data_IF_534933478142
#
_entry.id   IF_534933478142
#
_cell.length_a   1.000
_cell.length_b   1.000
_cell.length_c   1.000
_cell.angle_alpha   90.00
_cell.angle_beta   90.00
_cell.angle_gamma   90.00
#
_symmetry.space_group_name_H-M   'P 1'
#
loop_
_entity.id
_entity.type
_entity.pdbx_description
1 polymer ?
#
# COMPACT_ATOMS: atom_id res chain seq x y z
N UNK A 1 3.98 -20.06 -2.25
CA UNK A 1 4.75 -21.10 -3.18
C UNK A 1 6.39 -20.95 -3.33
N UNK A 2 6.72 -22.38 -3.31
CA UNK A 2 8.39 -21.86 -2.80
C UNK A 2 9.11 -22.54 -4.16
N UNK A 3 10.21 -21.76 -4.74
CA UNK A 3 11.43 -22.07 -5.72
C UNK A 3 12.37 -22.10 -5.29
N UNK A 4 13.53 -22.81 -5.41
CA UNK A 4 14.75 -22.31 -5.57
C UNK A 4 15.18 -22.74 -7.19
N UNK A 5 16.03 -21.69 -7.68
CA UNK A 5 16.70 -21.93 -9.23
C UNK A 5 17.99 -20.97 -8.79
N UNK A 6 19.08 -21.24 -9.77
CA UNK A 6 19.92 -20.29 -10.48
C UNK A 6 19.84 -19.66 -11.46
N UNK A 7 20.21 -17.99 -11.52
CA UNK A 7 20.33 -17.56 -12.53
C UNK A 7 21.24 -16.81 -12.56
N UNK A 8 21.50 -15.81 -13.37
CA UNK A 8 22.60 -15.05 -14.27
C UNK A 8 21.55 -13.60 -14.13
N UNK A 9 22.61 -12.93 -13.15
CA UNK A 9 22.07 -11.18 -12.79
C UNK A 9 22.35 -10.50 -14.22
N UNK A 10 21.47 -9.55 -14.51
CA UNK A 10 22.10 -8.41 -15.67
C UNK A 10 21.36 -7.12 -15.34
N UNK A 11 21.80 -6.25 -15.84
CA UNK A 11 21.64 -4.95 -15.43
C UNK A 11 21.03 -4.54 -16.45
N UNK A 12 19.54 -4.00 -16.56
CA UNK A 12 19.05 -3.33 -17.72
C UNK A 12 19.78 -1.76 -17.87
N UNK A 13 19.84 -1.15 -18.86
CA UNK A 13 20.43 -0.35 -19.45
C UNK A 13 19.22 1.18 -19.96
N UNK A 14 18.66 1.19 -18.65
CA UNK A 14 17.37 2.21 -18.68
C UNK A 14 18.11 3.22 -18.16
N UNK A 15 17.43 4.47 -18.38
CA UNK A 15 17.46 5.61 -17.66
C UNK A 15 17.59 5.71 -15.81
N UNK A 16 17.30 4.45 -15.23
CA UNK A 16 18.22 3.85 -14.34
C UNK A 16 18.45 2.95 -14.54
N UNK A 17 19.84 2.65 -13.36
CA UNK A 17 20.83 1.35 -13.85
C UNK A 17 19.87 0.04 -13.04
N UNK A 18 18.79 -0.65 -13.02
CA UNK A 18 18.41 -1.95 -12.44
C UNK A 18 19.09 -2.98 -12.66
N UNK A 19 18.92 -4.08 -11.81
CA UNK A 19 20.01 -5.37 -11.39
C UNK A 19 18.58 -6.15 -11.17
N UNK A 20 18.81 -7.60 -12.04
CA UNK A 20 17.40 -8.72 -12.12
C UNK A 20 17.79 -9.56 -12.70
N UNK A 21 17.04 -10.76 -12.17
CA UNK A 21 17.24 -12.16 -12.71
C UNK A 21 16.25 -12.62 -13.55
N UNK A 22 15.91 -13.56 -14.33
CA UNK A 22 15.10 -13.82 -14.91
C UNK A 22 14.25 -15.11 -13.91
N UNK A 23 13.26 -15.66 -13.96
CA UNK A 23 12.75 -16.65 -13.64
C UNK A 23 12.40 -17.86 -14.51
N UNK A 24 13.02 -19.04 -14.42
CA UNK A 24 13.16 -20.26 -15.15
C UNK A 24 11.55 -20.41 -16.25
N UNK A 25 11.49 -20.88 -17.52
CA UNK A 25 10.08 -21.36 -17.96
C UNK A 25 9.45 -22.17 -17.12
N UNK A 26 9.40 -22.93 -16.09
CA UNK A 26 8.73 -23.44 -15.41
C UNK A 26 8.08 -22.82 -14.41
N UNK A 27 8.76 -21.62 -13.95
CA UNK A 27 8.05 -20.67 -12.97
C UNK A 27 7.21 -19.62 -14.21
N UNK A 28 7.82 -18.82 -14.77
CA UNK A 28 6.84 -18.22 -15.40
C UNK A 28 5.30 -18.74 -16.30
N UNK A 29 5.28 -20.16 -16.61
CA UNK A 29 4.44 -21.14 -16.91
C UNK A 29 3.22 -20.51 -15.66
N UNK A 30 4.22 -21.47 -14.39
CA UNK A 30 2.82 -21.34 -13.47
C UNK A 30 2.63 -19.91 -13.05
N UNK A 31 2.87 -19.11 -12.86
CA UNK A 31 2.68 -17.25 -13.34
C UNK A 31 1.72 -17.20 -13.81
N UNK A 32 2.28 -16.94 -14.89
CA UNK A 32 1.00 -17.17 -15.97
C UNK A 32 -0.20 -17.56 -15.72
N UNK A 33 -0.05 -18.80 -15.32
CA UNK A 33 -1.44 -19.71 -15.14
C UNK A 33 -2.35 -19.34 -13.99
N UNK A 34 -1.61 -18.60 -13.18
CA UNK A 34 -2.37 -18.00 -12.12
C UNK A 34 -2.66 -16.91 -11.83
N UNK A 35 -2.09 -15.68 -12.78
CA UNK A 35 -2.12 -14.40 -12.65
C UNK A 35 -2.88 -13.60 -11.92
N UNK A 36 -4.46 -14.13 -12.49
CA UNK A 36 -5.40 -13.87 -11.32
C UNK A 36 -6.15 -13.66 -10.06
N UNK A 37 -4.05 -14.68 -9.54
CA UNK A 37 -4.94 -14.90 -8.28
C UNK A 37 -3.81 -14.57 -6.94
N UNK A 38 -2.12 -14.17 -7.92
CA UNK A 38 -1.20 -13.95 -7.88
C UNK A 38 -0.65 -12.40 -7.96
N UNK A 39 -1.55 -11.26 -8.93
CA UNK A 39 -1.40 -10.34 -8.87
C UNK A 39 -2.45 -9.18 -8.17
N UNK A 40 -1.78 -7.97 -8.01
CA UNK A 40 -2.49 -6.95 -6.99
C UNK A 40 -2.91 -5.32 -8.44
N UNK A 41 -2.56 -5.73 -9.40
CA UNK A 41 -2.78 -5.13 -10.78
C UNK A 41 -1.36 -4.73 -11.78
N UNK A 42 -1.07 -3.77 -12.73
CA UNK A 42 -0.17 -4.17 -13.56
C UNK A 42 0.86 -5.31 -13.89
N UNK A 43 0.10 -6.41 -13.40
CA UNK A 43 0.95 -8.03 -13.57
C UNK A 43 2.27 -7.92 -13.06
N UNK A 44 2.00 -7.15 -11.38
CA UNK A 44 3.43 -7.17 -11.04
C UNK A 44 2.77 -8.15 -9.75
N UNK A 45 3.74 -9.33 -9.38
CA UNK A 45 3.35 -10.55 -8.76
C UNK A 45 4.21 -10.14 -7.22
N UNK A 46 3.43 -9.85 -5.92
CA UNK A 46 4.51 -9.72 -4.93
C UNK A 46 5.33 -11.19 -4.52
N UNK A 47 6.64 -11.08 -3.93
CA UNK A 47 7.25 -12.11 -3.38
C UNK A 47 8.37 -11.57 -3.18
N UNK A 48 8.49 -12.81 -1.85
CA UNK A 48 9.67 -12.77 -0.70
C UNK A 48 11.15 -13.56 -2.05
N UNK A 49 12.20 -12.89 -1.45
CA UNK A 49 13.40 -13.01 -2.18
C UNK A 49 14.61 -13.46 -1.79
N UNK A 50 15.06 -14.32 -1.33
CA UNK A 50 16.05 -14.12 -0.82
C UNK A 50 17.57 -15.29 -1.62
N UNK A 51 18.70 -14.30 -1.39
CA UNK A 51 19.73 -14.93 -2.13
C UNK A 51 21.02 -14.61 -0.90
N UNK A 52 21.63 -15.78 -0.79
CA UNK A 52 22.83 -15.69 -0.10
C UNK A 52 21.95 -15.87 1.50
N UNK A 53 22.08 -14.94 2.41
CA UNK A 53 21.89 -15.12 4.13
C UNK A 53 20.96 -13.19 3.64
N UNK A 54 20.98 -12.70 2.98
CA UNK A 54 19.97 -11.51 2.58
C UNK A 54 18.23 -11.70 1.90
N UNK A 55 17.15 -11.56 2.71
CA UNK A 55 15.74 -11.45 2.15
C UNK A 55 15.50 -10.58 1.81
N UNK A 56 14.49 -10.14 1.18
CA UNK A 56 14.09 -8.70 0.83
C UNK A 56 12.48 -9.29 0.16
N UNK A 57 11.38 -8.20 0.41
CA UNK A 57 10.26 -8.60 -0.35
C UNK A 57 10.36 -7.59 -1.33
N UNK A 58 9.61 -7.85 -2.64
CA UNK A 58 9.88 -7.43 -4.01
C UNK A 58 8.79 -7.62 -4.99
N UNK A 59 8.39 -7.07 -5.52
CA UNK A 59 7.44 -7.37 -7.07
C UNK A 59 8.25 -7.90 -8.37
N UNK A 60 7.92 -9.17 -8.74
CA UNK A 60 7.94 -9.37 -10.27
C UNK A 60 7.24 -8.62 -10.99
N UNK A 61 8.58 -8.24 -11.80
CA UNK A 61 7.64 -7.69 -13.12
C UNK A 61 7.80 -8.19 -14.05
N UNK A 62 6.66 -7.91 -14.81
CA UNK A 62 6.73 -8.68 -16.74
C UNK A 62 7.52 -7.99 -17.42
N UNK A 63 7.99 -9.17 -18.31
CA UNK A 63 8.58 -7.91 -19.16
C UNK A 63 8.97 -9.12 -20.66
N UNK A 64 8.71 -9.23 -21.61
CA UNK A 64 8.87 -9.55 -22.78
C UNK A 64 8.27 -11.26 -22.24
N UNK A 65 6.90 -11.26 -21.94
CA UNK A 65 6.50 -12.90 -21.19
C UNK A 65 7.62 -13.44 -20.56
N UNK A 66 8.17 -13.04 -19.64
CA UNK A 66 8.98 -13.19 -18.76
C UNK A 66 8.89 -12.32 -17.38
N UNK A 67 9.07 -12.96 -16.85
CA UNK A 67 9.07 -11.99 -14.95
C UNK A 67 10.09 -11.89 -14.63
N UNK A 68 10.87 -10.93 -14.29
CA UNK A 68 12.27 -10.30 -13.42
C UNK A 68 11.79 -10.19 -12.30
N UNK A 69 13.27 -10.70 -11.68
CA UNK A 69 12.97 -10.62 -10.28
C UNK A 69 13.75 -9.21 -9.78
N UNK A 70 13.60 -8.07 -9.07
CA UNK A 70 14.33 -6.82 -9.25
C UNK A 70 15.35 -7.12 -8.03
N UNK A 71 16.49 -6.92 -8.12
CA UNK A 71 17.81 -7.26 -7.10
C UNK A 71 17.86 -5.70 -6.44
N UNK A 72 17.20 -5.19 -5.28
CA UNK A 72 17.21 -3.78 -4.88
C UNK A 72 18.82 -3.76 -4.34
N UNK A 73 19.13 -2.69 -4.23
CA UNK A 73 20.57 -2.50 -4.14
C UNK A 73 21.22 -2.54 -2.31
N UNK A 74 20.13 -2.57 -1.45
CA UNK A 74 20.59 -3.15 -0.37
C UNK A 74 20.93 -4.64 -0.17
N UNK A 75 20.22 -5.50 -1.32
CA UNK A 75 20.68 -6.84 -1.32
C UNK A 75 21.83 -7.07 -1.96
N UNK A 76 22.37 -6.23 -2.93
CA UNK A 76 23.17 -6.82 -4.12
C UNK A 76 24.29 -6.24 -3.05
N UNK A 77 24.65 -5.30 -2.29
CA UNK A 77 25.18 -4.30 -1.53
C UNK A 77 25.81 -5.37 -0.17
N UNK A 78 24.65 -6.62 0.17
CA UNK A 78 24.97 -7.18 1.13
C UNK A 78 25.52 -8.60 0.66
N UNK A 79 25.11 -9.00 -0.09
CA UNK A 79 25.53 -10.33 -0.63
C UNK A 79 26.91 -10.36 -1.87
N UNK A 80 27.34 -8.75 -2.29
CA UNK A 80 28.29 -8.40 -3.45
C UNK A 80 27.89 -8.85 -4.82
N UNK A 81 26.77 -8.80 -5.08
CA UNK A 81 26.53 -9.22 -6.42
C UNK A 81 26.62 -7.92 -7.63
N UNK A 82 27.01 -8.41 -8.60
CA UNK A 82 27.12 -7.39 -9.51
C UNK A 82 26.15 -8.09 -10.89
N UNK A 83 26.52 -7.21 -11.95
CA UNK A 83 26.22 -7.84 -13.74
C UNK A 83 27.30 -9.04 -13.31
N UNK A 84 26.52 -10.07 -14.22
CA UNK A 84 27.11 -11.54 -14.94
C UNK A 84 27.24 -12.28 -13.86
N UNK A 85 26.95 -11.97 -12.57
CA UNK A 85 27.09 -13.27 -11.36
C UNK A 85 26.01 -14.26 -11.70
N UNK A 86 26.30 -15.25 -11.06
CA UNK A 86 25.05 -16.59 -10.88
C UNK A 86 24.57 -16.23 -9.71
N UNK A 87 23.70 -16.47 -9.33
CA UNK A 87 23.01 -16.35 -7.97
C UNK A 87 22.00 -17.35 -8.13
N UNK A 88 21.88 -18.10 -6.62
CA UNK A 88 21.01 -18.72 -6.00
C UNK A 88 19.74 -17.93 -5.41
N UNK A 89 18.33 -18.03 -6.00
CA UNK A 89 17.36 -17.55 -5.96
C UNK A 89 16.67 -18.20 -5.01
N UNK A 90 16.16 -17.93 -3.84
CA UNK A 90 15.10 -18.47 -3.45
C UNK A 90 13.63 -17.57 -3.56
N UNK A 91 12.84 -18.19 -4.10
CA UNK A 91 11.39 -17.47 -4.65
C UNK A 91 10.35 -17.62 -4.16
N UNK A 92 9.68 -16.63 -3.39
CA UNK A 92 7.97 -17.28 -2.47
C UNK A 92 7.44 -16.03 -3.13
N UNK A 93 6.30 -16.74 -4.29
CA UNK A 93 5.57 -16.39 -4.57
C UNK A 93 4.28 -16.82 -3.82
N UNK A 94 3.67 -16.09 -3.56
CA UNK A 94 1.69 -16.34 -3.03
C UNK A 94 1.19 -15.38 -2.65
N UNK A 95 -0.26 -15.16 -2.32
CA UNK A 95 -0.42 -13.86 -1.90
C UNK A 95 0.69 -13.74 -0.73
N UNK A 96 1.13 -12.85 -0.25
CA UNK A 96 1.53 -12.79 0.85
C UNK A 96 0.14 -12.76 1.82
N UNK A 97 0.62 -13.70 3.23
CA UNK A 97 -0.79 -13.82 3.84
C UNK A 97 -0.82 -12.35 4.37
N UNK A 98 -1.81 -11.30 4.14
CA UNK A 98 -1.98 -9.99 4.18
C UNK A 98 -1.71 -9.59 5.43
N UNK A 99 -0.74 -10.29 5.77
CA UNK A 99 -0.03 -9.37 7.19
C UNK A 99 0.56 -7.96 6.71
N UNK A 100 -0.07 -7.16 6.83
CA UNK A 100 0.58 -5.78 6.69
C UNK A 100 1.93 -5.36 6.80
N UNK A 101 2.39 -4.63 6.47
CA UNK A 101 3.70 -4.47 6.42
C UNK A 101 4.62 -4.71 7.91
N UNK A 102 5.30 -5.67 7.45
CA UNK A 102 6.59 -5.93 8.36
C UNK A 102 6.14 -6.38 9.91
N UNK A 103 6.07 -7.90 10.09
CA UNK A 103 6.17 -8.57 11.57
C UNK A 103 7.84 -8.32 11.69
N UNK A 104 8.05 -6.93 12.02
CA UNK A 104 9.40 -7.08 12.90
C UNK A 104 9.47 -4.89 13.16
N UNK A 105 8.48 -4.17 13.11
CA UNK A 105 8.68 -2.91 13.72
C UNK A 105 7.93 -2.50 14.53
N UNK A 106 6.83 -3.18 15.19
CA UNK A 106 5.80 -3.48 15.91
C UNK A 106 5.11 -1.98 15.22
N UNK A 107 5.21 -1.77 14.68
CA UNK A 107 3.91 -0.42 13.70
C UNK A 107 3.10 -0.96 13.24
N UNK A 108 1.82 -0.49 13.70
CA UNK A 108 0.51 -0.53 12.54
C UNK A 108 0.21 0.30 11.96
N UNK A 109 0.00 0.01 10.72
CA UNK A 109 -0.66 0.68 9.91
C UNK A 109 -2.44 0.90 9.64
N UNK A 110 -2.72 2.36 9.55
CA UNK A 110 -4.35 2.64 9.57
C UNK A 110 -4.53 3.24 8.42
N UNK A 111 -5.31 2.98 7.69
CA UNK A 111 -6.29 4.20 6.53
C UNK A 111 -7.15 4.75 7.32
N UNK A 112 -7.08 5.92 7.35
CA UNK A 112 -8.09 6.87 7.86
C UNK A 112 -8.95 7.61 6.75
N UNK A 113 -9.76 8.26 6.94
CA UNK A 113 -10.95 9.39 6.10
C UNK A 113 -10.77 10.80 6.50
N UNK A 114 -10.95 10.96 5.58
CA UNK A 114 -11.03 12.59 5.91
C UNK A 114 -12.05 13.08 7.14
N UNK A 115 -12.87 12.62 7.85
CA UNK A 115 -13.36 12.64 8.77
C UNK A 115 -12.89 13.15 9.94
N UNK A 116 -12.05 11.27 9.69
CA UNK A 116 -11.09 11.05 11.57
C UNK A 116 -9.95 12.08 11.25
N UNK A 117 -9.51 12.06 9.98
CA UNK A 117 -8.21 13.11 9.78
C UNK A 117 -9.01 14.04 10.35
N UNK A 118 -9.52 15.40 10.21
CA UNK A 118 -10.08 16.11 10.69
C UNK A 118 -10.16 16.15 12.36
N UNK A 119 -10.94 15.09 13.03
CA UNK A 119 -11.02 14.75 14.24
C UNK A 119 -9.96 14.97 15.35
N UNK A 120 -8.95 14.42 14.17
CA UNK A 120 -7.52 13.92 14.97
C UNK A 120 -7.23 15.70 14.71
N UNK A 121 -6.74 16.46 13.82
CA UNK A 121 -6.80 17.62 13.96
C UNK A 121 -7.20 18.65 14.98
N UNK A 122 -8.64 18.28 14.66
CA UNK A 122 -9.67 19.45 15.73
C UNK A 122 -9.23 19.12 17.37
N UNK A 123 -9.02 17.86 17.78
CA UNK A 123 -8.88 17.14 19.46
C UNK A 123 -7.09 17.58 19.78
N UNK A 124 -6.62 18.08 18.68
CA UNK A 124 -4.79 17.61 19.06
C UNK A 124 -4.42 16.71 19.12
N UNK A 125 -4.96 15.79 18.74
CA UNK A 125 -4.59 13.78 19.11
C UNK A 125 -2.74 13.88 18.82
N UNK A 126 -2.30 13.25 19.81
CA UNK A 126 -0.83 12.67 18.94
C UNK A 126 -0.90 11.11 18.52
N UNK A 127 -0.72 10.70 17.46
CA UNK A 127 -0.29 9.53 16.77
C UNK A 127 0.79 9.08 17.59
N UNK A 128 0.74 7.55 18.13
CA UNK A 128 2.54 7.46 18.84
C UNK A 128 3.10 7.07 17.90
N UNK A 129 4.42 6.57 18.28
CA UNK A 129 5.29 6.44 17.29
C UNK A 129 4.90 4.76 16.29
N UNK A 130 4.39 3.89 16.94
CA UNK A 130 4.57 2.58 16.99
C UNK A 130 2.67 2.41 15.89
N UNK A 131 2.16 4.22 15.04
CA UNK A 131 1.30 3.54 14.81
C UNK A 131 1.50 4.67 13.65
N UNK A 132 1.14 4.36 11.65
CA UNK A 132 1.35 4.88 11.35
C UNK A 132 -0.14 5.33 10.15
N UNK A 133 -0.09 6.77 9.80
CA UNK A 133 -1.36 7.05 8.85
C UNK A 133 -1.37 6.84 7.50
N UNK A 134 -2.41 6.16 7.08
CA UNK A 134 -1.89 6.44 5.18
C UNK A 134 -3.39 6.28 5.04
N UNK A 135 -3.45 7.32 3.70
CA UNK A 135 -5.01 7.68 2.83
C UNK A 135 -4.93 7.89 1.61
N UNK A 136 -6.04 7.51 1.01
CA UNK A 136 -5.68 8.04 -0.40
C UNK A 136 -5.52 9.34 -0.95
N UNK A 137 -5.36 10.30 -1.89
CA UNK A 137 -4.91 11.50 -2.09
C UNK A 137 -6.29 12.20 -2.42
N UNK A 138 -6.99 11.51 -2.26
CA UNK A 138 -8.62 11.73 -2.29
C UNK A 138 -9.41 12.68 -0.94
N UNK A 139 -8.77 11.44 0.25
CA UNK A 139 -8.64 12.31 1.51
C UNK A 139 -8.56 13.84 1.65
N UNK A 140 -7.77 14.60 0.61
CA UNK A 140 -7.44 15.89 0.64
C UNK A 140 -8.57 16.80 -0.07
N UNK A 141 -9.28 16.86 -0.93
CA UNK A 141 -9.99 17.28 -1.32
C UNK A 141 -11.57 17.06 -0.53
N UNK A 142 -10.94 15.93 -0.21
CA UNK A 142 -12.79 15.34 1.01
C UNK A 142 -12.63 16.29 2.36
N UNK A 143 -11.39 16.81 3.12
CA UNK A 143 -11.25 17.03 3.98
C UNK A 143 -11.26 18.57 4.02
N UNK A 144 -10.90 19.13 2.62
CA UNK A 144 -11.09 20.35 2.45
C UNK A 144 -12.80 20.93 2.07
N UNK A 145 -13.19 19.69 1.30
CA UNK A 145 -14.65 19.86 0.84
C UNK A 145 -15.65 20.18 2.20
N UNK A 146 -15.18 18.90 3.01
CA UNK A 146 -15.97 19.48 4.17
C UNK A 146 -15.85 20.38 5.66
N UNK A 147 -14.76 20.68 5.32
CA UNK A 147 -14.00 21.93 6.05
C UNK A 147 -15.12 23.23 5.51
N UNK A 148 -14.60 23.68 4.21
CA UNK A 148 -15.49 24.79 3.22
C UNK A 148 -17.05 24.44 3.39
N UNK A 149 -17.54 23.56 3.93
CA UNK A 149 -18.92 23.39 3.85
C UNK A 149 -19.50 24.12 5.35
N UNK A 150 -18.76 23.41 6.14
CA UNK A 150 -18.47 23.74 7.52
C UNK A 150 -18.50 25.57 7.60
N UNK A 151 -17.77 26.10 7.26
CA UNK A 151 -17.75 27.83 6.77
C UNK A 151 -18.62 28.02 6.33
N UNK A 152 -19.40 27.47 5.42
CA UNK A 152 -20.41 28.18 4.32
C UNK A 152 -21.54 27.97 4.97
N UNK A 153 -21.71 27.20 5.93
CA UNK A 153 -22.93 27.22 6.59
C UNK A 153 -22.87 28.01 8.01
N UNK A 154 -21.68 28.57 7.95
CA UNK A 154 -21.44 29.33 9.41
C UNK A 154 -21.40 28.79 10.69
N UNK A 155 -21.11 27.30 10.53
CA UNK A 155 -20.79 26.15 11.86
C UNK A 155 -19.51 27.03 12.49
N UNK A 156 -18.55 27.28 11.40
CA UNK A 156 -17.33 27.57 12.13
C UNK A 156 -16.79 28.99 11.03
N UNK A 157 -16.00 29.55 11.92
CA UNK A 157 -15.39 30.79 11.15
C UNK A 157 -13.94 30.70 10.18
N UNK A 158 -13.73 31.28 9.06
CA UNK A 158 -13.11 31.05 8.21
C UNK A 158 -11.89 30.69 8.42
N UNK A 159 -11.31 31.47 9.82
CA UNK A 159 -9.93 31.38 10.24
C UNK A 159 -9.67 29.67 10.74
N UNK A 160 -10.92 29.33 11.36
CA UNK A 160 -10.83 27.83 12.08
C UNK A 160 -10.72 26.83 10.96
N UNK A 161 -11.59 27.36 10.16
CA UNK A 161 -11.50 25.94 8.83
C UNK A 161 -9.86 26.17 7.96
N UNK A 162 -9.44 27.79 8.19
CA UNK A 162 -7.59 27.32 7.84
C UNK A 162 -7.05 26.44 8.89
N UNK A 163 -7.24 27.08 9.66
CA UNK A 163 -6.66 26.54 10.80
C UNK A 163 -6.33 24.70 11.10
N UNK A 164 -7.97 24.47 10.76
CA UNK A 164 -7.92 22.61 10.69
C UNK A 164 -7.23 21.92 9.50
N UNK A 165 -7.49 22.58 8.10
CA UNK A 165 -6.44 22.31 7.31
C UNK A 165 -4.92 22.30 7.26
N UNK A 166 -4.60 23.28 8.29
CA UNK A 166 -3.29 23.29 8.47
C UNK A 166 -2.87 22.16 9.32
N UNK A 167 -3.79 22.36 10.80
CA UNK A 167 -3.20 20.78 11.17
C UNK A 167 -3.22 19.41 10.44
N UNK A 168 -4.18 19.31 9.56
CA UNK A 168 -4.36 17.94 8.89
C UNK A 168 -2.95 17.80 8.12
N UNK A 169 -2.99 19.11 7.78
CA UNK A 169 -1.23 18.80 7.09
C UNK A 169 0.03 18.69 7.61
N UNK A 170 -0.24 18.78 8.84
CA UNK A 170 0.70 18.34 10.73
C UNK A 170 0.20 16.84 11.00
N UNK A 171 -0.60 16.30 10.02
CA UNK A 171 -0.64 15.32 11.01
C UNK A 171 0.08 14.00 9.23
N UNK A 172 0.93 13.43 10.08
CA UNK A 172 2.04 12.96 9.21
C UNK A 172 1.29 11.63 8.53
N UNK A 173 0.55 12.04 7.80
CA UNK A 173 -0.24 11.02 6.75
C UNK A 173 0.11 10.67 5.77
N UNK A 174 0.33 9.56 5.07
CA UNK A 174 0.92 9.02 3.99
C UNK A 174 0.25 8.98 2.91
N UNK A 175 0.41 9.95 1.83
CA UNK A 175 -0.98 9.66 0.79
C UNK A 175 -0.42 8.69 0.12
N UNK A 176 -1.05 7.77 -0.80
CA UNK A 176 -1.36 6.98 -1.54
C UNK A 176 -2.15 7.40 -2.84
N UNK A 177 -1.69 7.31 -4.18
CA UNK A 177 -2.76 7.46 -5.29
C UNK A 177 -2.02 6.88 -6.57
N UNK A 178 -1.95 5.84 -6.79
CA UNK A 178 -1.29 5.10 -8.20
C UNK A 178 -2.50 4.19 -8.45
N UNK A 179 -1.93 4.35 -9.75
CA UNK A 179 -2.66 3.82 -10.68
C UNK A 179 -3.54 2.09 -9.89
N UNK A 180 -2.63 1.49 -9.83
CA UNK A 180 -2.48 0.32 -9.05
C UNK A 180 -3.75 0.23 -7.68
N UNK A 181 -3.75 1.41 -7.11
CA UNK A 181 -4.87 1.41 -5.95
C UNK A 181 -6.06 1.80 -7.17
N UNK A 182 -6.11 2.86 -7.61
CA UNK A 182 -7.21 3.25 -8.93
C UNK A 182 -7.70 1.68 -9.47
N UNK A 183 -6.82 1.43 -9.91
CA UNK A 183 -7.57 -0.24 -10.46
C UNK A 183 -7.84 -1.43 -9.76
N UNK A 184 -7.70 -1.51 -8.84
CA UNK A 184 -8.29 -1.73 -7.76
C UNK A 184 -9.13 -1.61 -7.18
N UNK A 185 -9.72 -0.34 -6.86
CA UNK A 185 -10.79 0.76 -5.97
C UNK A 185 -11.89 0.32 -7.34
N UNK A 186 -11.72 0.47 -8.64
CA UNK A 186 -12.39 0.31 -9.63
C UNK A 186 -13.28 -1.30 -9.62
N UNK A 187 -12.60 -1.93 -9.64
CA UNK A 187 -12.51 -3.35 -9.48
C UNK A 187 -13.62 -3.38 -8.51
N UNK A 188 -13.30 -3.43 -7.49
CA UNK A 188 -14.51 -3.51 -5.93
C UNK A 188 -15.85 -2.54 -6.19
N UNK A 189 -15.51 -1.55 -6.45
CA UNK A 189 -16.52 -0.76 -6.53
C UNK A 189 -17.96 -0.89 -7.84
N UNK A 190 -17.18 -1.28 -9.54
CA UNK A 190 -17.92 -2.57 -9.97
C UNK A 190 -18.56 -4.12 -9.63
N UNK A 191 -17.83 -4.77 -8.44
CA UNK A 191 -18.21 -5.70 -8.22
C UNK A 191 -19.58 -5.33 -6.68
N UNK A 192 -19.43 -3.85 -6.35
CA UNK A 192 -20.21 -3.75 -5.32
C UNK A 192 -21.30 -2.71 -5.84
N UNK A 193 -21.66 -2.90 -6.95
CA UNK A 193 -22.61 -1.76 -8.03
C UNK A 193 -22.47 -0.76 -7.48
N UNK A 194 -21.39 0.13 -6.86
CA UNK A 194 -21.70 1.19 -6.53
C UNK A 194 -21.08 2.58 -7.31
N UNK A 195 -21.96 3.42 -7.54
CA UNK A 195 -21.95 4.93 -8.37
C UNK A 195 -21.15 5.50 -8.17
N UNK A 196 -19.94 5.12 -7.39
CA UNK A 196 -18.65 5.51 -7.25
C UNK A 196 -17.77 5.09 -6.89
N UNK A 197 -16.20 5.71 -6.79
CA UNK A 197 -15.13 4.94 -6.12
C UNK A 197 -14.83 5.21 -4.96
N UNK A 198 -15.39 6.32 -4.60
CA UNK A 198 -14.87 6.85 -3.48
C UNK A 198 -14.62 6.57 -2.13
N UNK A 199 -15.59 5.57 -1.66
CA UNK A 199 -15.60 4.91 -0.60
C UNK A 199 -14.36 3.35 -1.05
N UNK A 200 -14.30 2.98 -2.25
CA UNK A 200 -13.52 1.65 -2.59
C UNK A 200 -12.36 2.27 -2.74
N UNK A 201 -11.48 3.24 -3.06
CA UNK A 201 -10.15 3.95 -2.71
C UNK A 201 -9.83 3.80 -1.50
N UNK A 202 -10.77 3.92 0.07
CA UNK A 202 -10.25 3.72 1.27
C UNK A 202 -10.05 1.85 1.33
N UNK A 203 -11.01 1.01 1.12
CA UNK A 203 -11.03 -0.03 1.07
C UNK A 203 -9.45 -0.84 0.44
N UNK A 204 -9.68 -0.55 -0.84
CA UNK A 204 -8.48 -0.84 -1.52
C UNK A 204 -7.24 -0.54 -1.05
N UNK A 205 -6.84 0.59 -0.41
CA UNK A 205 -6.21 0.92 0.15
C UNK A 205 -5.65 -0.01 1.14
N UNK A 206 -6.51 0.15 1.86
CA UNK A 206 -6.50 -0.81 3.48
C UNK A 206 -5.86 -2.50 2.95
N UNK A 207 -6.45 -2.77 2.11
CA UNK A 207 -6.23 -3.88 1.70
C UNK A 207 -4.89 -4.46 0.63
N UNK A 208 -4.57 -3.29 0.57
CA UNK A 208 -2.88 -3.15 -0.33
C UNK A 208 -1.92 -2.59 0.76
N UNK A 209 -2.20 -2.08 1.71
CA UNK A 209 -0.86 -1.22 2.70
C UNK A 209 -0.94 -0.97 3.51
N UNK A 210 -2.54 -1.72 4.39
CA UNK A 210 -2.29 -1.29 6.06
C UNK A 210 -3.33 -2.41 6.63
N UNK A 211 -2.88 -2.28 7.79
CA UNK A 211 -3.73 -3.54 8.55
C UNK A 211 -5.20 -3.61 8.93
N UNK A 212 -5.69 -2.27 9.07
CA UNK A 212 -7.36 -1.46 9.01
C UNK A 212 -7.51 -0.17 8.76
N UNK A 213 -8.86 0.05 8.38
CA UNK A 213 -9.44 0.83 8.03
C UNK A 213 -9.92 1.97 9.40
N UNK A 214 -9.90 2.97 9.76
CA UNK A 214 -10.41 3.58 10.60
C UNK A 214 -10.91 4.97 9.98
N UNK A 215 -12.77 5.16 10.12
CA UNK A 215 -13.76 5.83 9.87
C UNK A 215 -15.06 6.17 10.57
N UNK A 216 -15.27 7.58 10.05
CA UNK A 216 -16.86 8.11 10.96
C UNK A 216 -17.76 7.66 10.01
N UNK A 217 -17.59 7.22 9.00
CA UNK A 217 -18.44 7.45 7.72
C UNK A 217 -18.85 5.46 8.30
N UNK A 218 -20.80 5.74 8.60
CA UNK A 218 -21.21 4.17 9.05
C UNK A 218 -21.03 3.86 7.67
N UNK A 219 -21.78 3.83 6.60
CA UNK A 219 -21.54 3.08 5.09
C UNK A 219 -20.99 3.26 4.68
N UNK A 220 -19.20 3.29 4.71
CA UNK A 220 -18.19 3.05 4.47
C UNK A 220 -17.21 1.96 5.53
N UNK A 221 -18.31 2.05 7.34
CA UNK A 221 -17.70 1.43 7.89
C UNK A 221 -18.59 -0.57 7.47
N UNK A 222 -19.52 -0.01 7.26
CA UNK A 222 -20.40 -1.11 7.32
C UNK A 222 -20.12 -2.13 5.72
N UNK A 223 -19.54 -1.32 4.89
CA UNK A 223 -19.26 -1.66 3.90
C UNK A 223 -17.95 -2.80 3.50
N UNK A 224 -16.87 -1.81 4.32
CA UNK A 224 -15.55 -2.32 5.05
C UNK A 224 -15.37 -3.36 5.43
N UNK A 225 -16.17 -4.25 6.60
CA UNK A 225 -16.59 -5.14 7.49
C UNK A 225 -15.94 -6.57 6.37
N UNK A 226 -16.79 -6.08 5.48
CA UNK A 226 -16.61 -7.39 4.61
C UNK A 226 -15.32 -7.66 3.65
N UNK A 227 -14.46 -7.06 3.99
CA UNK A 227 -13.29 -6.70 3.20
C UNK A 227 -11.94 -6.71 4.16
N UNK A 228 -12.30 -5.80 4.71
CA UNK A 228 -10.97 -5.86 5.84
C UNK A 228 -11.07 -5.19 6.97
N UNK A 229 -10.10 -4.81 8.24
CA UNK A 229 -10.55 -4.88 9.07
C UNK A 229 -10.53 -3.66 9.63
N UNK A 230 -11.73 -3.42 10.51
CA UNK A 230 -11.99 -1.87 10.93
C UNK A 230 -11.17 -2.08 12.16
N UNK A 231 -10.86 -0.44 12.71
CA UNK A 231 -10.45 -0.18 13.95
C UNK A 231 -11.40 0.94 14.38
N UNK A 232 -11.01 1.55 15.59
CA UNK A 232 -11.96 2.69 16.14
C UNK A 232 -10.76 3.52 15.84
N UNK A 233 -11.35 4.92 16.08
CA UNK A 233 -10.63 6.13 16.37
C UNK A 233 -9.81 6.03 17.69
N UNK A 234 -10.28 5.61 18.29
CA UNK A 234 -9.65 5.65 19.69
C UNK A 234 -8.15 5.01 19.98
N UNK A 235 -8.49 3.42 18.72
CA UNK A 235 -7.25 2.98 18.68
C UNK A 235 -5.72 3.38 17.89
N UNK A 236 -6.21 4.24 17.43
CA UNK A 236 -4.84 5.20 16.51
C UNK A 236 -4.16 5.95 17.80
N UNK A 237 -4.64 6.66 18.28
CA UNK A 237 -4.33 7.84 19.36
C UNK A 237 -3.91 7.30 20.69
N UNK A 238 -3.15 7.70 21.34
CA UNK A 238 -3.60 7.97 23.23
C UNK A 238 -3.63 9.51 23.23
N UNK A 239 -5.30 9.10 23.82
CA UNK A 239 -5.76 10.36 24.61
C UNK A 239 -4.92 10.85 25.82
N UNK A 240 -4.87 11.97 25.89
CA UNK A 240 -3.91 13.16 26.43
C UNK A 240 -4.52 12.79 28.53
#
# INVERSE_FOLDING_TARGET
MDWEFEAEVFQWRGPAPYFFVATPAHINDFLHAHLGELTYGWGGIPAQVRIGDTEVTTSLMPKDGVYLVPLKVALRRSERIDDGDAVRVRLQVGRPNVQGPSEDTGMTTFVIDAQVAINLATDGATVPPEHSLTAPTLLRSQALALVYEWVHRGEIDERSGRKILDDIRGLRIRFLGDRSLEDHAWRLAAKLNWPDIHHAEYIALTQLQADALVTADDKLAAAARAFVKTASPTDIVRLP
#
